data_IF_445162899372
#
_entry.id   IF_445162899372
#
_cell.length_a   1.000
_cell.length_b   1.000
_cell.length_c   1.000
_cell.angle_alpha   90.00
_cell.angle_beta   90.00
_cell.angle_gamma   90.00
#
_symmetry.space_group_name_H-M   'P 1'
#
loop_
_entity.id
_entity.type
_entity.pdbx_description
1 polymer ?
#
# COMPACT_ATOMS: atom_id res chain seq x y z
N UNK A 1 13.25 -25.57 1.92
CA UNK A 1 13.09 -25.86 3.03
C UNK A 1 13.78 -26.62 3.78
N UNK A 2 14.60 -25.71 4.54
CA UNK A 2 15.75 -26.65 5.46
C UNK A 2 15.10 -26.37 6.97
N UNK A 3 14.87 -27.77 7.89
CA UNK A 3 14.16 -27.64 8.97
C UNK A 3 15.46 -27.23 9.97
N UNK A 4 15.92 -26.64 10.63
CA UNK A 4 16.94 -26.23 11.93
C UNK A 4 15.68 -26.10 12.96
N UNK A 5 15.50 -26.64 14.22
CA UNK A 5 14.90 -26.43 15.08
C UNK A 5 13.17 -26.25 15.63
N UNK A 6 12.36 -26.64 14.62
CA UNK A 6 11.25 -26.33 14.38
C UNK A 6 10.73 -24.88 13.98
N UNK A 7 11.59 -24.12 13.70
CA UNK A 7 11.58 -22.67 12.60
C UNK A 7 11.21 -23.01 11.70
N UNK A 8 10.28 -22.76 10.65
CA UNK A 8 10.25 -22.61 9.69
C UNK A 8 10.87 -21.55 8.79
N UNK A 9 11.95 -21.36 8.10
CA UNK A 9 13.11 -20.12 8.13
C UNK A 9 12.55 -20.20 6.43
N UNK A 10 11.58 -19.20 5.69
CA UNK A 10 11.19 -19.08 4.48
C UNK A 10 12.68 -18.68 3.57
N UNK A 11 13.13 -19.72 2.58
CA UNK A 11 14.30 -19.08 1.77
C UNK A 11 14.19 -17.90 0.89
N UNK A 12 13.17 -17.18 0.95
CA UNK A 12 12.64 -15.78 0.23
C UNK A 12 13.85 -14.99 1.02
N UNK A 13 13.81 -14.28 -0.25
CA UNK A 13 14.47 -12.66 0.12
C UNK A 13 13.50 -11.81 0.39
N UNK A 14 13.75 -10.85 1.22
CA UNK A 14 13.15 -9.41 1.90
C UNK A 14 11.93 -9.02 0.48
N UNK A 15 13.13 -9.11 -0.95
CA UNK A 15 12.14 -8.26 -1.51
C UNK A 15 11.15 -9.20 -2.69
N UNK A 16 11.76 -10.70 -2.36
CA UNK A 16 10.27 -11.56 -2.60
C UNK A 16 9.27 -11.52 -2.03
N UNK A 17 9.33 -11.41 -0.64
CA UNK A 17 8.28 -11.84 0.48
C UNK A 17 7.60 -10.14 -0.23
N UNK A 18 8.01 -8.83 -0.75
CA UNK A 18 7.20 -7.76 -0.90
C UNK A 18 6.90 -8.17 -2.01
N UNK A 19 7.37 -8.54 -3.21
CA UNK A 19 6.58 -8.65 -4.51
C UNK A 19 5.57 -10.12 -4.20
N UNK A 20 5.69 -10.90 -3.51
CA UNK A 20 4.28 -11.91 -3.20
C UNK A 20 3.33 -11.19 -2.20
N UNK A 21 4.05 -10.13 -1.32
CA UNK A 21 2.82 -9.85 -0.80
C UNK A 21 1.89 -8.47 -1.69
N UNK A 22 2.17 -8.23 -2.65
CA UNK A 22 1.32 -7.38 -3.77
C UNK A 22 0.61 -8.83 -4.42
N UNK A 23 1.28 -9.84 -5.22
CA UNK A 23 0.86 -10.69 -5.87
C UNK A 23 -0.49 -11.13 -4.76
N UNK A 24 -0.42 -11.41 -3.44
CA UNK A 24 -0.91 -12.05 -2.60
C UNK A 24 -2.18 -10.81 -2.07
N UNK A 25 -1.86 -9.86 -2.16
CA UNK A 25 -3.51 -8.61 -2.24
C UNK A 25 -4.20 -8.60 -2.77
N UNK A 26 -3.59 -8.85 -4.57
CA UNK A 26 -4.25 -8.62 -6.01
C UNK A 26 -5.60 -10.15 -5.98
N UNK A 27 -4.77 -11.15 -5.34
CA UNK A 27 -5.26 -12.65 -5.46
C UNK A 27 -6.05 -13.15 -4.07
N UNK A 28 -6.47 -11.95 -3.41
CA UNK A 28 -7.24 -11.98 -2.05
C UNK A 28 -9.22 -11.93 -2.35
N UNK A 29 -9.92 -12.61 -2.86
CA UNK A 29 -11.32 -12.31 -3.16
C UNK A 29 -12.04 -12.51 -2.27
N UNK A 30 -13.51 -12.39 -1.72
CA UNK A 30 -13.89 -10.89 -2.39
C UNK A 30 -13.25 -9.60 -1.97
N UNK A 31 -12.79 -8.85 -2.76
CA UNK A 31 -12.40 -7.15 -1.98
C UNK A 31 -12.97 -6.33 -2.89
N UNK A 32 -14.29 -5.84 -1.96
CA UNK A 32 -15.49 -5.13 -2.13
C UNK A 32 -14.38 -3.73 -2.70
N UNK A 33 -15.04 -3.68 -3.96
CA UNK A 33 -14.35 -2.51 -4.86
C UNK A 33 -13.54 -2.29 -6.22
N UNK A 34 -12.59 -3.35 -5.17
CA UNK A 34 -11.35 -3.04 -5.74
C UNK A 34 -10.91 -4.30 -6.48
N UNK A 35 -9.85 -4.20 -7.56
CA UNK A 35 -9.63 -5.35 -8.36
C UNK A 35 -8.73 -6.56 -8.01
N UNK A 36 -9.78 -7.96 -7.87
CA UNK A 36 -9.41 -8.57 -7.69
C UNK A 36 -9.33 -9.96 -8.52
N UNK A 37 -8.98 -11.46 -8.24
CA UNK A 37 -9.43 -12.62 -9.31
C UNK A 37 -10.54 -12.66 -9.77
N UNK A 38 -11.65 -12.23 -9.40
CA UNK A 38 -12.69 -12.24 -10.46
C UNK A 38 -13.46 -10.98 -10.95
N UNK A 39 -13.34 -9.48 -9.97
CA UNK A 39 -13.70 -8.15 -10.49
C UNK A 39 -12.40 -7.81 -11.23
N UNK A 40 -12.67 -6.75 -12.16
CA UNK A 40 -11.94 -5.78 -12.87
C UNK A 40 -12.37 -5.15 -13.52
N UNK A 41 -11.87 -3.56 -14.00
CA UNK A 41 -12.35 -2.64 -14.78
C UNK A 41 -11.48 -2.72 -16.50
N UNK A 42 -12.64 -2.24 -16.96
CA UNK A 42 -12.38 -2.23 -18.14
C UNK A 42 -11.22 -1.80 -18.47
N UNK A 43 -10.40 -1.01 -18.21
CA UNK A 43 -8.83 -0.58 -18.20
C UNK A 43 -8.10 -0.71 -16.86
N UNK A 44 -8.35 -0.96 -16.13
CA UNK A 44 -7.90 -2.10 -15.27
C UNK A 44 -7.92 -3.84 -14.86
N UNK A 45 -7.11 -4.20 -14.96
CA UNK A 45 -7.31 -5.98 -14.65
C UNK A 45 -6.37 -6.88 -13.87
N UNK A 46 -6.41 -7.97 -13.62
CA UNK A 46 -6.30 -8.27 -12.68
C UNK A 46 -4.43 -8.61 -13.19
N UNK A 47 -4.07 -8.85 -14.15
CA UNK A 47 -3.01 -8.64 -14.85
C UNK A 47 -2.20 -7.58 -15.18
N UNK A 48 -2.96 -6.48 -15.14
CA UNK A 48 -1.76 -5.29 -15.07
C UNK A 48 -1.53 -5.64 -13.33
N UNK A 49 -1.81 -5.84 -12.14
CA UNK A 49 -1.30 -6.03 -11.30
C UNK A 49 -0.47 -7.04 -10.94
N UNK A 50 -0.49 -7.87 -11.62
CA UNK A 50 0.20 -9.22 -11.36
C UNK A 50 1.62 -8.71 -12.25
N UNK A 51 1.82 -8.44 -13.15
CA UNK A 51 2.48 -7.62 -14.09
C UNK A 51 3.56 -6.59 -13.38
N UNK A 52 2.48 -5.34 -12.77
CA UNK A 52 3.00 -4.42 -12.10
C UNK A 52 3.84 -4.80 -10.60
N UNK A 53 3.59 -5.93 -9.83
CA UNK A 53 4.01 -6.86 -9.03
C UNK A 53 5.40 -7.11 -9.51
N UNK A 54 5.63 -7.47 -10.82
CA UNK A 54 6.42 -8.42 -11.22
C UNK A 54 7.85 -6.82 -11.71
N UNK A 55 7.43 -6.25 -12.16
CA UNK A 55 7.87 -4.75 -12.53
C UNK A 55 8.41 -4.10 -11.46
N UNK A 56 7.69 -3.98 -10.01
CA UNK A 56 8.22 -2.87 -9.09
C UNK A 56 9.62 -3.77 -8.32
N UNK A 57 9.52 -5.01 -8.47
CA UNK A 57 10.59 -5.73 -8.08
C UNK A 57 12.58 -5.14 -7.80
N UNK A 58 12.82 -4.94 -8.66
CA UNK A 58 14.13 -3.95 -8.78
C UNK A 58 14.20 -2.64 -7.68
N UNK A 59 12.81 -1.87 -7.44
CA UNK A 59 13.30 -1.20 -6.77
C UNK A 59 12.58 -2.13 -5.40
N UNK A 60 11.88 -2.65 -5.16
CA UNK A 60 11.88 -3.65 -3.68
C UNK A 60 13.19 -3.92 -3.06
N UNK A 61 13.88 -4.59 -4.62
CA UNK A 61 15.26 -5.47 -4.10
C UNK A 61 16.41 -4.00 -3.57
N UNK A 62 15.96 -2.92 -4.12
CA UNK A 62 16.85 -1.82 -3.38
C UNK A 62 16.61 -1.26 -1.96
N UNK A 63 15.24 -1.13 -1.88
CA UNK A 63 15.05 -1.05 -0.42
C UNK A 63 15.22 -2.10 0.47
N UNK A 64 15.31 -3.34 -0.13
CA UNK A 64 15.83 -4.21 0.79
C UNK A 64 17.20 -4.32 0.45
N UNK A 65 18.07 -3.36 0.03
CA UNK A 65 19.77 -3.73 0.29
C UNK A 65 19.83 -2.72 0.45
N UNK A 66 19.20 -1.82 1.48
CA UNK A 66 19.45 -0.12 2.50
C UNK A 66 19.71 0.87 1.46
N UNK A 67 19.12 0.64 0.17
CA UNK A 67 19.15 1.91 -0.56
C UNK A 67 18.52 2.93 -0.03
N UNK A 68 18.57 4.20 -0.44
CA UNK A 68 17.68 5.63 0.27
C UNK A 68 15.85 4.75 -0.41
N UNK A 69 14.98 5.22 0.27
CA UNK A 69 13.62 5.11 0.32
C UNK A 69 12.60 5.68 -0.95
N UNK A 70 13.20 6.72 -1.08
CA UNK A 70 12.52 7.74 -1.92
C UNK A 70 13.26 7.38 -3.67
N UNK A 71 14.58 7.36 -4.15
CA UNK A 71 14.87 6.14 -4.92
C UNK A 71 14.31 4.94 -5.69
N UNK A 72 14.41 4.42 -4.19
CA UNK A 72 14.23 2.72 -4.09
C UNK A 72 12.17 2.60 -4.67
N UNK A 73 11.53 3.17 -3.73
CA UNK A 73 10.01 3.78 -4.57
C UNK A 73 9.68 4.10 -5.74
N UNK A 74 10.95 5.26 -6.53
CA UNK A 74 10.66 5.07 -7.50
C UNK A 74 10.72 4.38 -8.87
N UNK A 75 12.02 3.84 -8.24
CA UNK A 75 12.43 2.44 -9.13
C UNK A 75 11.36 1.61 -9.35
N UNK A 76 10.67 1.26 -8.21
CA UNK A 76 9.51 0.63 -7.89
C UNK A 76 8.24 0.96 -8.49
N UNK A 77 8.16 1.97 -8.82
CA UNK A 77 6.80 3.22 -9.62
C UNK A 77 7.37 3.14 -10.94
N UNK A 78 8.22 2.78 -11.44
CA UNK A 78 8.73 2.99 -12.90
C UNK A 78 8.78 1.63 -13.70
N UNK A 79 9.66 0.69 -12.85
CA UNK A 79 8.99 -0.93 -12.82
C UNK A 79 7.81 -1.03 -13.03
N UNK A 80 6.86 -0.59 -12.05
CA UNK A 80 5.34 -1.10 -11.99
C UNK A 80 4.81 -0.53 -13.18
N UNK A 81 4.81 0.43 -13.49
CA UNK A 81 4.19 1.25 -14.49
C UNK A 81 4.46 0.45 -15.99
N UNK A 82 5.50 0.00 -16.18
CA UNK A 82 5.41 -1.02 -17.29
C UNK A 82 4.59 -1.58 -18.13
N UNK A 83 3.74 -1.65 -17.59
CA UNK A 83 2.34 -2.46 -17.90
C UNK A 83 1.39 -1.25 -18.64
N UNK A 84 0.52 -1.59 -18.95
CA UNK A 84 -0.70 -1.05 -20.08
C UNK A 84 -1.63 -0.32 -18.92
N UNK A 85 -1.85 -0.66 -17.92
CA UNK A 85 -3.35 -0.02 -16.94
C UNK A 85 -3.06 0.90 -16.70
N UNK A 86 -1.75 1.90 -16.66
CA UNK A 86 -1.39 3.05 -15.50
C UNK A 86 -0.89 2.42 -14.03
N UNK A 87 -1.58 3.29 -13.67
CA UNK A 87 -1.00 2.60 -12.01
C UNK A 87 -1.68 1.72 -10.95
N UNK A 88 -1.25 0.25 -10.71
CA UNK A 88 -1.41 -0.42 -9.90
C UNK A 88 -1.69 -0.46 -8.82
N UNK A 89 -0.64 0.33 -8.02
CA UNK A 89 -0.06 -0.30 -6.41
C UNK A 89 0.86 0.49 -6.15
N UNK A 90 0.86 1.96 -6.54
CA UNK A 90 1.61 3.06 -5.94
C UNK A 90 1.47 3.26 -4.79
N UNK A 91 0.24 3.35 -4.11
CA UNK A 91 0.39 3.51 -2.18
C UNK A 91 0.90 2.37 -1.65
N UNK A 92 0.62 1.01 -2.16
CA UNK A 92 1.42 -0.17 -1.96
C UNK A 92 2.45 -0.24 -1.71
N UNK A 93 3.39 0.13 -2.80
CA UNK A 93 4.68 0.59 -3.08
C UNK A 93 5.61 1.88 -1.94
N UNK A 94 4.73 2.73 -1.25
CA UNK A 94 4.86 3.65 -0.67
C UNK A 94 4.46 3.33 0.87
N UNK A 95 3.77 2.30 1.24
CA UNK A 95 3.90 1.24 2.37
C UNK A 95 5.33 0.28 2.22
N UNK A 96 5.19 -0.53 1.41
CA UNK A 96 5.98 -1.78 1.16
C UNK A 96 7.59 -1.51 1.13
N UNK A 97 8.14 -0.15 0.78
CA UNK A 97 9.69 0.07 0.55
C UNK A 97 9.88 0.83 1.97
N UNK A 98 9.41 1.27 2.95
CA UNK A 98 10.07 1.88 4.36
C UNK A 98 9.85 0.60 5.27
N UNK A 99 8.78 -0.64 4.96
CA UNK A 99 9.17 -1.84 5.54
C UNK A 99 10.05 -2.98 5.00
N UNK A 100 10.52 -2.81 3.69
CA UNK A 100 11.22 -3.63 3.05
C UNK A 100 12.07 -3.14 3.68
N UNK A 101 12.76 -2.17 3.91
CA UNK A 101 13.98 -1.48 4.41
C UNK A 101 14.37 -1.59 5.83
N UNK A 102 13.05 -1.59 6.85
CA UNK A 102 12.83 -2.40 8.18
C UNK A 102 13.31 -3.36 8.60
N UNK A 103 12.97 -4.44 7.58
CA UNK A 103 13.23 -6.13 7.52
C UNK A 103 14.97 -5.78 7.16
N UNK A 104 15.38 -5.21 6.03
CA UNK A 104 16.53 -5.61 5.74
C UNK A 104 17.45 -5.01 6.84
N UNK A 105 17.24 -4.36 7.49
CA UNK A 105 18.25 -4.10 8.95
C UNK A 105 17.53 -4.68 10.35
N UNK A 106 16.60 -5.68 10.10
CA UNK A 106 16.01 -6.49 11.04
C UNK A 106 15.44 -5.60 12.10
N UNK A 107 14.36 -4.48 11.79
CA UNK A 107 13.91 -3.35 12.71
C UNK A 107 12.88 -3.41 12.48
N UNK A 108 12.14 -4.46 11.61
CA UNK A 108 10.79 -4.53 11.19
C UNK A 108 10.22 -4.52 12.18
N UNK A 109 9.52 -3.29 12.99
CA UNK A 109 8.55 -3.36 14.11
C UNK A 109 8.39 -1.67 14.07
N UNK A 110 6.82 -1.42 14.62
CA UNK A 110 6.38 -0.27 14.67
C UNK A 110 7.39 1.07 14.72
N UNK A 111 8.27 0.79 16.41
CA UNK A 111 9.55 1.77 16.50
C UNK A 111 10.29 1.87 15.61
N UNK A 112 10.87 0.95 14.79
CA UNK A 112 12.04 0.38 13.60
C UNK A 112 11.76 1.07 12.19
N UNK A 113 10.11 0.84 11.86
CA UNK A 113 10.40 1.43 10.85
C UNK A 113 9.86 2.84 10.89
N UNK A 114 9.44 3.04 11.86
CA UNK A 114 9.21 4.80 12.14
C UNK A 114 10.30 5.68 12.52
N UNK A 115 11.54 4.77 12.81
CA UNK A 115 13.08 5.44 12.69
C UNK A 115 13.87 5.25 11.83
N UNK A 116 12.98 4.22 10.69
CA UNK A 116 13.73 3.93 8.90
C UNK A 116 12.69 5.46 8.04
N UNK A 117 11.47 6.01 8.74
CA UNK A 117 10.94 6.52 7.81
C UNK A 117 11.23 8.57 8.13
N UNK A 118 11.39 8.35 9.44
CA UNK A 118 12.07 9.64 9.93
C UNK A 118 13.63 10.05 9.20
N UNK A 119 14.21 9.15 9.01
CA UNK A 119 15.75 8.84 8.32
C UNK A 119 16.05 9.68 6.99
N UNK A 120 14.52 9.64 6.38
CA UNK A 120 14.11 9.67 5.20
C UNK A 120 14.71 11.56 5.09
N UNK A 121 15.75 11.95 3.74
CA UNK A 121 15.80 13.08 3.01
C UNK A 121 15.10 13.70 2.01
N UNK A 122 15.69 15.25 2.03
CA UNK A 122 14.80 16.00 1.12
C UNK A 122 15.43 15.46 -0.71
N UNK A 123 16.10 14.52 -0.67
CA UNK A 123 16.38 13.80 -1.89
C UNK A 123 15.45 12.61 -2.01
N UNK A 124 14.78 11.97 -0.80
CA UNK A 124 13.86 11.00 -0.94
C UNK A 124 12.45 11.97 -1.38
N UNK A 125 12.33 13.00 -1.10
CA UNK A 125 10.91 13.46 -0.98
C UNK A 125 11.19 14.02 -2.70
N UNK A 126 12.60 14.32 -3.20
CA UNK A 126 12.38 14.69 -4.78
C UNK A 126 12.46 13.53 -5.58
N UNK A 127 12.86 12.03 -5.24
CA UNK A 127 12.32 10.96 -5.65
C UNK A 127 10.83 10.59 -5.99
N UNK A 128 10.28 10.68 -4.60
CA UNK A 128 8.90 10.43 -4.28
C UNK A 128 8.19 11.37 -5.49
N UNK A 129 8.45 12.35 -5.20
CA UNK A 129 7.70 13.62 -6.41
C UNK A 129 8.61 12.78 -7.89
N UNK A 130 8.77 12.37 -8.18
CA UNK A 130 9.34 12.22 -9.67
C UNK A 130 9.21 11.33 -10.03
N UNK A 131 8.39 10.13 -8.84
CA UNK A 131 7.41 8.80 -9.31
C UNK A 131 5.89 9.43 -9.32
N UNK A 132 5.66 10.35 -9.69
CA UNK A 132 4.26 10.94 -9.94
C UNK A 132 4.62 11.04 -11.43
N UNK A 133 5.90 11.08 -12.15
CA UNK A 133 5.60 11.32 -13.73
C UNK A 133 5.54 9.75 -14.50
N UNK A 134 5.31 8.93 -13.47
CA UNK A 134 5.44 7.55 -14.21
C UNK A 134 4.06 7.06 -14.34
N UNK A 135 3.27 7.46 -13.66
CA UNK A 135 1.76 7.26 -13.24
C UNK A 135 0.83 8.35 -13.10
N UNK A 136 -0.32 8.13 -13.63
CA UNK A 136 -1.49 9.31 -12.91
C UNK A 136 -1.44 8.23 -11.86
N UNK A 137 -1.60 9.72 -10.81
CA UNK A 137 -2.19 8.97 -8.95
C UNK A 137 -3.94 10.53 -8.71
N UNK A 138 -4.66 9.83 -8.43
CA UNK A 138 -5.73 9.99 -7.77
C UNK A 138 -5.13 11.18 -6.56
N UNK A 139 -5.05 11.98 -6.84
CA UNK A 139 -4.43 13.10 -5.31
C UNK A 139 -5.87 14.11 -5.06
N UNK A 140 -6.00 14.56 -3.85
CA UNK A 140 -7.00 15.93 -3.78
C UNK A 140 -6.08 17.04 -4.25
N UNK A 141 -6.93 18.59 -4.06
CA UNK A 141 -6.00 19.23 -3.97
C UNK A 141 -5.33 19.90 -2.79
N UNK A 142 -4.03 20.01 -2.62
CA UNK A 142 -2.87 20.45 -1.43
C UNK A 142 -3.60 21.49 -0.55
N UNK A 143 -3.24 20.94 0.77
CA UNK A 143 -3.99 21.61 1.69
C UNK A 143 -3.79 23.61 0.96
N UNK A 144 -3.91 24.40 1.71
CA UNK A 144 -3.42 25.66 1.69
C UNK A 144 -2.12 25.75 2.20
N UNK A 145 -1.41 26.70 1.22
CA UNK A 145 0.05 26.92 0.98
C UNK A 145 1.14 26.14 1.18
N UNK A 146 0.50 24.74 0.82
CA UNK A 146 1.38 23.53 -0.10
C UNK A 146 0.85 23.34 -1.23
N UNK A 147 0.53 24.68 -2.13
CA UNK A 147 0.26 24.46 -3.43
C UNK A 147 1.78 24.55 -4.62
N UNK A 148 2.23 25.14 -3.90
CA UNK A 148 3.72 24.91 -4.49
C UNK A 148 4.05 23.65 -4.57
N UNK A 149 3.70 22.76 -3.55
CA UNK A 149 4.43 21.41 -3.20
C UNK A 149 3.47 20.78 -3.57
N UNK A 150 2.37 20.59 -5.04
CA UNK A 150 1.40 19.86 -5.39
C UNK A 150 2.44 19.12 -6.06
N UNK A 151 1.94 17.28 -5.73
CA UNK A 151 2.31 16.46 -5.99
C UNK A 151 2.09 16.29 -8.11
N UNK A 152 1.41 16.93 -8.41
CA UNK A 152 0.92 16.83 -9.47
C UNK A 152 1.97 17.47 -10.73
N UNK A 153 3.08 18.58 -9.83
CA UNK A 153 3.93 19.08 -10.11
C UNK A 153 5.42 18.03 -10.57
N UNK A 154 5.37 16.79 -9.96
CA UNK A 154 6.42 16.17 -10.31
C UNK A 154 7.87 16.57 -9.62
N UNK A 155 8.77 16.61 -10.83
CA UNK A 155 10.12 17.42 -10.70
C UNK A 155 10.36 18.62 -10.96
N UNK A 156 8.79 19.51 -10.93
CA UNK A 156 9.33 21.40 -11.25
C UNK A 156 9.09 21.31 -9.29
N UNK A 157 8.50 20.70 -8.34
CA UNK A 157 7.96 20.96 -7.21
C UNK A 157 9.68 20.71 -6.33
N UNK A 158 10.84 20.16 -6.86
CA UNK A 158 11.71 19.92 -6.34
C UNK A 158 12.87 21.17 -5.51
N UNK A 159 12.77 22.12 -6.40
CA UNK A 159 13.28 23.48 -6.22
C UNK A 159 12.74 23.84 -5.09
N UNK A 160 11.63 23.84 -4.36
CA UNK A 160 10.81 23.92 -3.67
C UNK A 160 10.66 23.32 -2.30
N UNK A 161 10.80 21.97 -2.92
CA UNK A 161 11.44 20.73 -1.59
C UNK A 161 12.55 21.10 -0.78
N UNK A 162 13.62 21.43 -1.38
CA UNK A 162 14.76 21.87 -1.03
C UNK A 162 14.87 23.25 -0.52
N UNK A 163 14.29 24.07 -1.04
CA UNK A 163 14.79 25.39 -0.49
C UNK A 163 13.74 25.11 0.89
N UNK A 164 12.68 24.56 0.95
CA UNK A 164 11.96 24.28 2.61
C UNK A 164 12.56 23.32 3.19
N UNK A 165 13.51 22.64 3.40
CA UNK A 165 14.28 21.28 3.53
C UNK A 165 13.37 20.85 4.04
N UNK A 166 12.24 20.40 3.14
CA UNK A 166 11.47 19.17 3.31
C UNK A 166 11.56 17.76 3.18
N UNK A 167 11.85 17.29 4.11
CA UNK A 167 12.18 15.50 4.01
C UNK A 167 11.38 14.66 3.38
N UNK A 168 11.01 13.10 3.17
CA UNK A 168 10.15 12.32 2.98
C UNK A 168 8.91 12.44 3.71
N UNK A 169 9.07 12.01 5.21
CA UNK A 169 8.48 11.83 6.12
C UNK A 169 7.84 13.64 7.01
N UNK A 170 8.40 14.83 6.36
CA UNK A 170 7.54 15.79 6.52
C UNK A 170 6.48 16.10 5.45
N UNK A 171 6.69 15.69 4.11
CA UNK A 171 5.77 15.19 3.04
C UNK A 171 4.46 14.48 3.62
N UNK A 172 4.80 13.54 3.94
CA UNK A 172 3.80 12.22 4.38
C UNK A 172 3.15 12.88 5.75
N UNK A 173 3.75 13.68 6.81
CA UNK A 173 3.36 14.38 7.64
C UNK A 173 1.91 15.37 7.57
N UNK A 174 2.74 15.86 6.34
CA UNK A 174 1.70 16.95 6.30
C UNK A 174 0.06 16.39 5.33
N UNK A 175 0.39 15.46 5.05
CA UNK A 175 -1.03 14.85 4.37
C UNK A 175 -1.57 14.05 5.39
N UNK A 176 -0.99 14.03 6.14
CA UNK A 176 -1.83 12.46 7.67
C UNK A 176 -2.95 12.99 8.06
N UNK A 177 -3.68 14.06 7.51
CA UNK A 177 -5.23 14.05 7.98
C UNK A 177 -5.97 13.44 7.28
N UNK A 178 -5.92 13.77 5.55
CA UNK A 178 -6.49 13.10 4.38
C UNK A 178 -6.22 11.79 3.90
N UNK A 179 -5.02 11.84 4.09
CA UNK A 179 -4.13 10.29 3.30
C UNK A 179 -4.24 9.65 4.29
N UNK A 180 -4.56 8.21 3.94
CA UNK A 180 -4.64 7.24 5.07
C UNK A 180 -3.02 6.62 4.71
N UNK A 181 -2.40 6.54 3.66
CA UNK A 181 -0.68 6.08 3.36
C UNK A 181 0.12 7.23 4.45
N UNK A 182 -0.06 8.43 4.19
CA UNK A 182 0.62 9.06 4.83
C UNK A 182 0.00 8.94 6.38
N UNK A 183 -0.78 8.44 6.93
CA UNK A 183 -1.24 8.22 7.97
C UNK A 183 -0.46 7.11 8.85
N UNK A 184 -0.44 6.52 7.93
CA UNK A 184 0.81 4.84 8.45
C UNK A 184 1.98 5.47 8.53
N UNK A 185 2.67 6.26 7.65
CA UNK A 185 4.13 7.13 7.70
C UNK A 185 3.97 7.82 9.46
N UNK A 186 3.32 8.16 9.85
CA UNK A 186 3.29 9.36 10.91
C UNK A 186 3.09 8.27 12.09
N UNK A 187 2.08 7.08 12.43
CA UNK A 187 1.80 6.11 13.76
C UNK A 187 2.69 5.25 13.55
N UNK A 188 3.24 5.08 12.77
CA UNK A 188 4.59 4.10 12.89
C UNK A 188 3.99 2.42 12.56
N UNK A 189 3.21 2.73 11.40
CA UNK A 189 2.32 1.32 10.10
C UNK A 189 1.69 0.82 11.64
N UNK A 190 0.73 1.25 12.38
CA UNK A 190 -0.19 0.33 13.23
C UNK A 190 -1.32 -0.22 12.90
N UNK A 191 -1.75 -0.02 11.96
CA UNK A 191 -2.75 -0.87 10.89
C UNK A 191 -2.45 -1.83 10.18
N UNK A 192 -1.12 -1.60 9.72
CA UNK A 192 -0.43 -2.89 8.62
C UNK A 192 -0.02 -4.06 9.85
N UNK A 193 0.57 -3.54 11.44
CA UNK A 193 1.07 -4.24 11.85
C UNK A 193 -0.14 -5.13 12.87
N UNK A 194 -1.08 -4.64 12.74
CA UNK A 194 -2.29 -5.04 13.50
C UNK A 194 -3.10 -6.39 12.91
N UNK A 195 -3.24 -5.76 11.71
CA UNK A 195 -3.82 -6.41 10.26
C UNK A 195 -2.94 -7.97 10.13
N UNK A 196 -1.33 -7.55 10.04
CA UNK A 196 -0.46 -9.05 9.93
C UNK A 196 -0.77 -9.60 11.02
N UNK A 197 -1.43 -9.41 11.98
CA UNK A 197 -1.33 -10.51 13.14
C UNK A 197 -2.98 -11.28 13.00
N UNK A 198 -3.90 -10.09 12.52
CA UNK A 198 -4.91 -11.04 12.38
C UNK A 198 -4.65 -12.36 11.06
N UNK A 199 -3.72 -11.65 10.14
CA UNK A 199 -3.33 -12.69 8.78
C UNK A 199 -2.98 -13.62 9.15
N UNK A 200 -1.89 -13.89 9.86
CA UNK A 200 -1.02 -14.87 10.57
C UNK A 200 -1.92 -15.63 12.01
N UNK A 201 -2.76 -15.05 12.77
CA UNK A 201 -3.82 -16.08 13.57
C UNK A 201 -5.08 -16.70 12.76
N UNK A 202 -4.98 -15.87 11.50
CA UNK A 202 -6.04 -16.67 10.77
C UNK A 202 -6.02 -18.22 9.89
N UNK A 203 -6.91 -18.69 9.46
CA UNK A 203 -6.64 -19.95 9.17
C UNK A 203 -7.14 -20.39 7.39
N UNK A 204 -6.68 -21.03 6.98
CA UNK A 204 -7.13 -21.22 5.60
C UNK A 204 -6.32 -20.84 4.29
N UNK A 205 -6.54 -20.64 3.27
CA UNK A 205 -5.96 -19.97 2.28
C UNK A 205 -5.59 -18.45 2.54
N UNK A 206 -4.31 -18.45 2.15
CA UNK A 206 -3.96 -16.60 2.80
C UNK A 206 -4.24 -15.69 1.79
N UNK A 207 -5.04 -15.92 0.71
CA UNK A 207 -6.25 -14.99 -0.36
C UNK A 207 -7.07 -14.82 0.52
N UNK A 208 -7.80 -15.46 0.88
CA UNK A 208 -9.01 -15.71 1.86
C UNK A 208 -8.84 -14.77 2.87
N UNK A 209 -7.66 -15.12 3.76
CA UNK A 209 -7.43 -14.27 4.83
C UNK A 209 -6.89 -12.29 4.42
N UNK A 210 -6.41 -12.63 3.81
CA UNK A 210 -6.49 -11.17 2.63
C UNK A 210 -7.67 -10.46 2.93
N UNK A 211 -8.56 -11.22 2.36
CA UNK A 211 -10.12 -10.73 1.92
C UNK A 211 -10.55 -10.08 3.11
N UNK A 212 -10.52 -10.46 4.20
CA UNK A 212 -11.22 -10.76 5.79
C UNK A 212 -10.25 -9.79 6.23
N UNK A 213 -8.81 -9.65 6.26
CA UNK A 213 -8.19 -8.50 6.79
C UNK A 213 -8.45 -7.07 5.61
N UNK A 214 -9.06 -6.82 4.56
CA UNK A 214 -9.61 -6.12 3.44
C UNK A 214 -11.12 -5.90 4.41
N UNK A 215 -11.88 -6.70 4.71
CA UNK A 215 -13.45 -6.34 5.41
C UNK A 215 -12.89 -5.47 6.62
N UNK A 216 -12.26 -6.18 7.48
CA UNK A 216 -11.89 -5.50 8.72
C UNK A 216 -11.77 -3.98 8.96
N UNK A 217 -10.53 -3.63 8.13
CA UNK A 217 -10.36 -2.32 7.89
C UNK A 217 -10.89 -1.70 7.31
N UNK A 218 -11.76 -2.00 6.14
CA UNK A 218 -12.40 -0.58 5.66
C UNK A 218 -13.77 -0.82 6.31
N UNK A 219 -14.21 -1.51 7.51
CA UNK A 219 -15.39 -1.52 8.29
C UNK A 219 -14.37 -0.53 9.47
N UNK A 220 -13.34 -0.67 9.64
CA UNK A 220 -12.77 0.06 10.67
C UNK A 220 -12.45 1.93 10.80
N UNK A 221 -12.17 1.86 9.52
CA UNK A 221 -11.72 3.25 9.11
C UNK A 221 -12.55 3.70 7.97
N UNK A 222 -12.60 4.54 7.83
CA UNK A 222 -12.80 5.40 6.46
C UNK A 222 -12.08 5.58 5.54
N UNK A 223 -11.97 4.84 4.42
CA UNK A 223 -11.01 4.72 3.29
C UNK A 223 -10.42 6.14 2.32
N UNK A 224 -9.67 7.03 2.76
CA UNK A 224 -9.14 8.14 2.26
C UNK A 224 -9.48 8.33 0.25
N UNK A 225 -8.29 7.05 0.04
CA UNK A 225 -8.85 6.90 -1.37
C UNK A 225 -10.53 6.83 -2.15
N UNK A 226 -11.32 6.48 -1.59
CA UNK A 226 -12.71 6.54 -2.00
C UNK A 226 -13.03 8.18 -1.64
N UNK A 227 -12.65 8.59 -0.35
CA UNK A 227 -12.94 9.96 -0.53
C UNK A 227 -12.19 11.00 -1.46
N UNK A 228 -11.46 10.31 -1.86
CA UNK A 228 -10.76 11.94 -2.69
C UNK A 228 -11.26 11.17 -4.06
N UNK A 229 -11.78 9.72 -4.35
CA UNK A 229 -12.15 9.45 -5.40
C UNK A 229 -13.35 10.48 -5.96
N UNK A 230 -14.33 10.44 -5.11
CA UNK A 230 -15.80 10.43 -5.22
C UNK A 230 -15.67 11.25 -3.79
N UNK A 231 -16.62 11.03 -2.49
CA UNK A 231 -16.44 12.07 -1.09
C UNK A 231 -17.35 11.25 0.01
N UNK A 232 -16.41 12.07 1.21
CA UNK A 232 -16.72 11.58 2.43
C UNK A 232 -18.24 10.94 2.48
N UNK A 233 -19.17 11.17 1.74
CA UNK A 233 -20.83 10.12 2.55
C UNK A 233 -20.27 9.14 1.74
N UNK A 234 -20.28 8.90 0.34
CA UNK A 234 -19.76 7.74 0.14
C UNK A 234 -18.74 6.95 0.65
N UNK A 235 -17.71 7.11 1.21
CA UNK A 235 -16.61 6.69 1.85
C UNK A 235 -17.15 6.24 3.06
N UNK A 236 -17.51 6.86 3.66
CA UNK A 236 -18.80 5.98 5.11
C UNK A 236 -19.76 5.27 4.49
N UNK A 237 -20.10 5.06 3.86
CA UNK A 237 -21.07 3.92 3.54
C UNK A 237 -20.48 3.19 3.13
N UNK A 238 -19.23 2.81 2.15
CA UNK A 238 -18.39 1.98 2.03
C UNK A 238 -18.32 1.21 3.63
N UNK A 239 -17.53 1.90 4.67
CA UNK A 239 -17.66 1.37 5.66
C UNK A 239 -18.99 0.99 6.61
N UNK A 240 -19.87 1.16 6.31
CA UNK A 240 -20.83 0.96 7.15
C UNK A 240 -21.10 -0.68 6.08
N UNK A 241 -21.19 -0.99 5.16
CA UNK A 241 -21.52 -1.79 4.67
C UNK A 241 -20.29 -3.11 4.68
N UNK A 242 -19.05 -2.48 4.90
CA UNK A 242 -18.30 -3.36 5.07
C UNK A 242 -18.46 -4.17 6.38
N UNK A 243 -18.84 -3.47 7.81
CA UNK A 243 -19.50 -3.93 8.67
C UNK A 243 -20.26 -4.74 8.46
N UNK A 244 -21.84 -4.51 7.90
CA UNK A 244 -22.56 -5.32 7.71
C UNK A 244 -22.41 -6.59 6.49
N UNK A 245 -21.35 -6.76 6.25
CA UNK A 245 -20.75 -8.12 5.32
C UNK A 245 -20.24 -8.77 6.62
N UNK A 246 -19.38 -8.01 7.62
CA UNK A 246 -18.84 -8.43 8.79
C UNK A 246 -19.81 -9.36 9.63
N UNK A 247 -21.27 -8.55 10.16
CA UNK A 247 -22.36 -9.24 11.06
C UNK A 247 -22.98 -9.86 10.09
N UNK A 248 -23.03 -10.21 8.91
CA UNK A 248 -23.56 -11.08 7.76
C UNK A 248 -24.81 -10.70 7.75
N UNK A 249 -24.82 -9.54 7.41
CA UNK A 249 -26.10 -8.93 6.92
C UNK A 249 -26.34 -8.83 5.36
N UNK A 250 -24.92 -8.73 4.83
CA UNK A 250 -24.62 -8.66 3.35
C UNK A 250 -23.67 -9.49 2.86
N UNK A 251 -23.70 -9.59 1.76
CA UNK A 251 -23.10 -10.70 0.98
C UNK A 251 -21.33 -10.02 0.48
N UNK A 252 -20.34 -10.64 0.64
CA UNK A 252 -19.24 -9.59 0.44
C UNK A 252 -18.83 -10.14 -1.12
N UNK A 253 -19.31 -10.83 -1.77
CA UNK A 253 -19.17 -10.72 -3.26
C UNK A 253 -20.13 -9.96 -4.10
N UNK A 254 -21.64 -9.83 -3.86
CA UNK A 254 -22.75 -9.24 -4.54
C UNK A 254 -21.93 -7.34 -3.85
N UNK A 255 -21.28 -7.52 -2.61
CA UNK A 255 -20.95 -5.77 -2.49
C UNK A 255 -20.16 -5.36 -3.27
N UNK A 256 -18.85 -6.75 -3.33
CA UNK A 256 -17.71 -6.27 -4.49
C UNK A 256 -18.50 -6.35 -5.72
N UNK A 257 -19.35 -6.61 -6.31
CA UNK A 257 -19.38 -6.64 -7.69
C UNK A 257 -20.82 -5.15 -7.76
N UNK A 258 -21.33 -5.24 -6.61
CA UNK A 258 -21.64 -3.30 -6.73
C UNK A 258 -20.74 -2.46 -6.95
N UNK A 259 -19.90 -2.44 -6.03
CA UNK A 259 -19.14 -1.47 -5.92
C UNK A 259 -17.76 -1.28 -6.70
N UNK A 260 -17.70 -2.10 -7.85
CA UNK A 260 -17.07 -2.45 -9.23
C UNK A 260 -18.12 -1.60 -9.82
N UNK A 261 -19.32 -1.82 -10.40
CA UNK A 261 -20.30 -1.04 -11.21
C UNK A 261 -20.52 0.07 -10.98
N UNK A 262 -20.18 0.70 -9.22
CA UNK A 262 -20.51 2.06 -8.89
C UNK A 262 -18.94 2.87 -8.88
N UNK A 263 -18.07 2.35 -9.57
CA UNK A 263 -16.21 3.03 -9.63
C UNK A 263 -16.35 3.39 -8.32
N UNK A 264 -16.44 2.97 -7.13
CA UNK A 264 -16.12 2.58 -5.71
C UNK A 264 -14.77 1.81 -5.86
N UNK A 265 -13.51 2.14 -5.00
CA UNK A 265 -12.51 1.66 -4.97
C UNK A 265 -11.88 1.69 -4.00
N UNK A 266 -11.99 0.91 -2.71
CA UNK A 266 -10.84 1.12 -1.57
C UNK A 266 -9.79 1.05 -1.14
N UNK A 267 -9.29 1.97 -2.43
CA UNK A 267 -7.40 1.85 -2.62
C UNK A 267 -6.36 1.81 -1.50
N UNK A 268 -6.75 2.65 -0.42
CA UNK A 268 -6.23 2.89 0.73
C UNK A 268 -5.85 1.90 1.84
N UNK A 269 -6.94 0.86 1.62
CA UNK A 269 -7.03 -0.27 2.26
C UNK A 269 -6.63 -1.42 1.92
N UNK A 270 -6.82 -1.71 0.30
CA UNK A 270 -5.72 -2.63 -0.09
C UNK A 270 -4.16 -2.19 -0.19
N UNK A 271 -3.55 -1.22 -0.11
CA UNK A 271 -2.37 -0.82 0.15
C UNK A 271 -1.84 -1.14 1.79
N UNK A 272 -2.76 -0.66 2.81
CA UNK A 272 -2.67 -1.23 3.89
C UNK A 272 -2.48 -2.70 3.89
N UNK A 273 -3.28 -3.63 2.94
CA UNK A 273 -3.53 -5.29 3.30
C UNK A 273 -2.12 -5.80 2.56
N UNK A 274 -1.61 -4.85 1.73
CA UNK A 274 -0.22 -5.51 1.39
C UNK A 274 0.87 -5.49 2.00
N UNK A 275 1.25 -4.19 2.92
CA UNK A 275 2.08 -4.11 3.90
C UNK A 275 1.86 -5.27 4.61
N UNK A 276 0.66 -5.53 6.05
CA UNK A 276 0.29 -6.22 6.11
C UNK A 276 0.55 -7.82 5.77
N UNK A 277 0.64 -7.87 5.05
CA UNK A 277 0.70 -9.38 3.98
C UNK A 277 2.38 -9.48 4.16
N UNK A 278 3.25 -8.47 3.68
CA UNK A 278 4.85 -8.43 3.67
C UNK A 278 5.02 -8.74 5.17
N UNK A 279 4.13 -8.09 6.27
CA UNK A 279 4.78 -8.17 8.10
C UNK A 279 4.54 -9.63 8.00
N UNK A 280 3.05 -10.46 7.61
CA UNK A 280 3.18 -11.34 7.72
C UNK A 280 3.93 -12.43 7.59
N UNK A 281 4.06 -12.90 6.20
CA UNK A 281 5.19 -12.82 5.25
C UNK A 281 6.64 -12.83 6.04
N UNK A 282 7.05 -11.99 6.28
CA UNK A 282 8.65 -11.61 7.22
C UNK A 282 8.62 -12.38 8.55
N UNK A 283 7.58 -12.42 9.36
CA UNK A 283 6.96 -13.24 10.68
C UNK A 283 7.04 -14.17 10.28
N UNK A 284 6.59 -15.07 8.67
CA UNK A 284 6.89 -16.74 8.72
C UNK A 284 5.53 -17.74 8.10
N UNK A 285 4.31 -16.74 7.85
CA UNK A 285 3.54 -16.97 7.27
C UNK A 285 3.55 -17.87 6.31
N UNK A 286 2.74 -19.00 6.21
CA UNK A 286 3.26 -20.27 5.19
C UNK A 286 2.45 -19.98 4.09
N UNK A 287 2.60 -20.16 2.76
CA UNK A 287 1.71 -20.12 1.62
C UNK A 287 1.80 -21.42 0.41
#
# INVERSE_FOLDING_TARGET
MVRIGGVTVTERSVGQNAQLALLLEVSGTPKPGNVDREREYDDLRFEHFVAGAVGARPGLDRAAAGDPIGPAFEAAVEGMSGQSGGNTQFGALLVLTPLAAAAADGRLTPSGVDAVVRETTVEDAAAFYRAFEHVDVAVDDPPDGLEPLDVRRGSDAVPELRAREMTLFDVMASSADVDGVAAEWVSGFERVFDASETILAGSGPVADRASDAFLELLAADVDTFVVTRQDRETAAEVQRRAQAVLDGEEDATALAEEFVERDINPGTTADIVAGALFVALERGLDV
#
